data_IF_536265724542
#
_entry.id   IF_536265724542
#
_cell.length_a   1.000
_cell.length_b   1.000
_cell.length_c   1.000
_cell.angle_alpha   90.00
_cell.angle_beta   90.00
_cell.angle_gamma   90.00
#
_symmetry.space_group_name_H-M   'P 1'
#
loop_
_entity.id
_entity.type
_entity.pdbx_description
1 polymer ?
#
# COMPACT_ATOMS: atom_id res chain seq x y z
N UNK A 1 15.01 3.63 9.37
CA UNK A 1 14.64 4.31 8.58
C UNK A 1 12.84 3.64 8.29
N UNK A 2 12.26 4.80 7.93
CA UNK A 2 10.99 4.28 7.78
C UNK A 2 10.34 3.95 6.19
N UNK A 3 9.49 2.87 6.12
CA UNK A 3 9.23 2.39 4.48
C UNK A 3 8.61 2.84 3.85
N UNK A 4 8.73 3.50 2.72
CA UNK A 4 8.02 4.04 2.03
C UNK A 4 6.73 3.83 1.73
N UNK A 5 5.98 4.82 2.35
CA UNK A 5 4.32 4.66 2.60
C UNK A 5 3.81 5.09 0.99
N UNK A 6 3.06 3.97 0.31
CA UNK A 6 2.37 4.03 -0.84
C UNK A 6 1.00 5.32 -0.98
N UNK A 7 0.83 5.80 -1.56
CA UNK A 7 -0.18 6.90 -2.05
C UNK A 7 -1.17 5.81 -1.08
N UNK A 8 -1.74 5.34 -1.65
CA UNK A 8 -3.09 3.94 -1.40
C UNK A 8 -2.71 4.14 0.49
N UNK A 9 -1.70 4.36 1.00
CA UNK A 9 -1.76 3.90 3.03
C UNK A 9 -2.28 5.40 3.04
N UNK A 10 -1.59 6.36 2.62
CA UNK A 10 -2.13 7.56 3.06
C UNK A 10 -3.96 7.94 2.67
N UNK A 11 -4.58 7.30 1.13
CA UNK A 11 -5.79 7.56 1.13
C UNK A 11 -6.52 6.84 2.15
N UNK A 12 -5.86 5.42 2.02
CA UNK A 12 -6.40 4.42 3.05
C UNK A 12 -7.00 5.38 4.66
N UNK A 13 -5.80 6.06 4.81
CA UNK A 13 -5.76 6.79 6.58
C UNK A 13 -6.88 7.86 6.32
N UNK A 14 -7.03 8.70 5.40
CA UNK A 14 -7.92 9.81 4.74
C UNK A 14 -9.10 9.19 5.40
N UNK A 15 -9.68 8.25 4.21
CA UNK A 15 -11.00 7.53 4.44
C UNK A 15 -10.92 7.34 5.76
N UNK A 16 -10.36 6.31 6.70
CA UNK A 16 -10.70 6.16 8.07
C UNK A 16 -11.22 7.23 8.86
N UNK A 17 -10.47 8.41 8.92
CA UNK A 17 -10.61 9.80 9.12
C UNK A 17 -11.78 10.19 8.56
N UNK A 18 -11.85 10.12 7.73
CA UNK A 18 -13.41 11.33 6.96
C UNK A 18 -14.53 9.93 7.53
N UNK A 19 -14.73 8.48 7.64
CA UNK A 19 -15.42 7.86 8.51
C UNK A 19 -15.62 8.12 9.66
N UNK A 20 -14.48 8.28 10.45
CA UNK A 20 -14.65 8.51 11.58
C UNK A 20 -15.11 9.97 12.05
N UNK A 21 -14.89 10.94 11.10
CA UNK A 21 -15.58 12.22 11.43
C UNK A 21 -17.28 12.20 11.06
N UNK A 22 -17.32 11.61 9.98
CA UNK A 22 -18.84 11.31 9.71
C UNK A 22 -19.69 10.05 11.08
N UNK A 23 -18.68 9.69 11.76
CA UNK A 23 -19.64 8.95 12.68
C UNK A 23 -19.45 9.85 14.02
N UNK A 24 -18.69 10.77 14.49
CA UNK A 24 -18.84 11.73 15.57
C UNK A 24 -20.02 12.52 15.12
N UNK A 25 -20.39 13.34 14.05
CA UNK A 25 -21.32 13.94 13.32
C UNK A 25 -22.84 13.36 13.50
N UNK A 26 -22.53 12.22 13.50
CA UNK A 26 -23.97 11.07 13.93
C UNK A 26 -24.10 11.18 15.22
N UNK A 27 -23.31 11.45 16.89
CA UNK A 27 -22.71 10.89 17.97
C UNK A 27 -22.22 10.36 18.72
N UNK A 28 -21.10 9.38 17.59
CA UNK A 28 -20.19 8.62 17.78
C UNK A 28 -20.39 7.14 18.35
N UNK A 29 -19.72 6.37 18.84
CA UNK A 29 -20.27 5.23 19.94
C UNK A 29 -19.39 6.08 21.34
N UNK A 30 -20.75 6.46 22.01
CA UNK A 30 -20.47 7.01 23.57
C UNK A 30 -20.47 5.86 24.93
N UNK A 31 -19.58 5.92 25.70
CA UNK A 31 -19.12 5.03 26.79
C UNK A 31 -21.08 4.81 27.32
N UNK A 32 -22.09 5.65 26.95
CA UNK A 32 -23.31 5.01 27.48
C UNK A 32 -23.55 3.82 26.10
N UNK A 33 -23.48 4.07 24.49
CA UNK A 33 -23.35 3.19 23.52
C UNK A 33 -22.99 1.58 24.34
N UNK A 34 -21.51 1.77 24.59
CA UNK A 34 -20.87 1.22 24.98
C UNK A 34 -21.43 -0.06 26.15
N UNK A 35 -22.16 0.75 27.07
CA UNK A 35 -22.68 0.08 28.48
C UNK A 35 -23.89 -0.21 27.66
N UNK A 36 -24.78 0.24 26.29
CA UNK A 36 -25.73 -0.51 26.67
C UNK A 36 -25.39 -1.69 25.40
N UNK A 37 -24.20 -1.62 24.82
CA UNK A 37 -24.11 -2.74 24.08
C UNK A 37 -23.41 -3.83 25.03
N UNK A 38 -22.45 -3.57 25.75
CA UNK A 38 -22.68 -4.87 27.47
C UNK A 38 -23.44 -5.71 27.91
N UNK A 39 -24.72 -4.46 28.53
CA UNK A 39 -25.82 -5.09 28.42
C UNK A 39 -26.57 -5.87 27.63
N UNK A 40 -26.64 -6.06 26.66
CA UNK A 40 -27.19 -6.62 25.11
C UNK A 40 -26.43 -7.83 25.18
N UNK A 41 -25.40 -8.26 25.36
CA UNK A 41 -24.41 -9.17 25.19
C UNK A 41 -24.02 -9.90 26.67
N UNK A 42 -24.47 -8.98 27.44
CA UNK A 42 -24.63 -9.92 28.67
C UNK A 42 -25.70 -10.68 29.12
N UNK A 43 -24.98 -12.19 29.93
CA UNK A 43 -25.83 -13.11 30.02
C UNK A 43 -25.66 -13.62 31.84
N UNK A 44 -26.65 -13.35 32.71
CA UNK A 44 -26.12 -14.43 33.77
C UNK A 44 -25.01 -13.64 34.41
N UNK A 45 -25.03 -12.52 34.38
CA UNK A 45 -23.97 -11.41 34.84
C UNK A 45 -22.58 -11.58 34.30
N UNK A 46 -22.18 -12.07 32.70
CA UNK A 46 -21.38 -13.11 31.99
C UNK A 46 -21.66 -12.32 30.39
N UNK A 47 -20.47 -10.75 30.14
CA UNK A 47 -20.64 -10.71 29.00
C UNK A 47 -20.38 -11.93 27.81
N UNK A 48 -20.56 -12.03 26.46
CA UNK A 48 -20.57 -13.26 26.28
C UNK A 48 -20.03 -12.64 24.63
N UNK A 49 -19.14 -13.07 23.37
CA UNK A 49 -18.30 -13.09 22.79
C UNK A 49 -20.13 -13.06 21.44
N UNK A 50 -20.58 -12.20 20.38
CA UNK A 50 -21.16 -12.32 19.67
C UNK A 50 -21.24 -13.25 18.84
N UNK A 51 -20.25 -13.47 18.37
CA UNK A 51 -20.10 -14.66 17.23
C UNK A 51 -20.02 -16.44 17.83
N UNK A 52 -19.65 -16.28 18.64
CA UNK A 52 -19.44 -17.84 19.63
C UNK A 52 -20.07 -17.95 20.42
N UNK A 53 -20.57 -16.51 21.46
CA UNK A 53 -21.87 -17.02 22.64
C UNK A 53 -20.56 -17.37 23.71
N UNK A 54 -19.33 -17.54 23.82
CA UNK A 54 -18.25 -17.90 24.48
C UNK A 54 -18.28 -16.86 25.61
N UNK A 55 -18.03 -17.23 26.41
CA UNK A 55 -17.44 -15.63 27.86
C UNK A 55 -16.14 -15.18 27.33
N UNK A 56 -16.33 -13.58 28.03
CA UNK A 56 -15.47 -12.70 27.59
C UNK A 56 -14.92 -12.53 28.73
N UNK A 57 -13.79 -12.60 29.11
CA UNK A 57 -12.71 -11.92 30.39
C UNK A 57 -11.98 -11.03 29.92
N UNK A 58 -11.65 -10.25 30.86
CA UNK A 58 -10.42 -9.73 30.67
C UNK A 58 -9.09 -9.95 29.89
N UNK A 59 -8.63 -9.33 29.06
CA UNK A 59 -7.63 -9.59 28.31
C UNK A 59 -7.58 -10.80 26.77
N UNK A 60 -9.03 -10.93 26.92
CA UNK A 60 -9.50 -12.37 25.23
C UNK A 60 -10.26 -11.69 24.51
N UNK A 61 -10.61 -9.85 25.07
CA UNK A 61 -11.63 -10.12 23.94
C UNK A 61 -11.72 -8.03 23.64
N UNK A 62 -11.93 -7.68 22.51
CA UNK A 62 -11.82 -6.22 21.54
C UNK A 62 -13.05 -5.84 21.00
N UNK A 63 -13.21 -4.95 20.84
CA UNK A 63 -14.31 -4.31 20.34
C UNK A 63 -14.40 -4.42 19.22
N UNK A 64 -15.33 -5.21 18.26
CA UNK A 64 -14.98 -5.43 16.54
C UNK A 64 -16.49 -4.24 16.02
N UNK A 65 -15.83 -3.74 14.70
CA UNK A 65 -16.90 -3.27 13.83
C UNK A 65 -17.60 -4.42 13.05
N UNK A 66 -18.77 -4.64 13.26
CA UNK A 66 -19.38 -5.64 12.34
C UNK A 66 -19.26 -5.39 10.73
N UNK A 67 -19.08 -4.24 10.42
CA UNK A 67 -18.94 -3.62 9.61
C UNK A 67 -18.01 -2.39 9.67
N UNK A 68 -17.10 -3.21 8.51
CA UNK A 68 -15.19 -2.49 8.94
C UNK A 68 -15.48 -0.81 8.35
N UNK A 69 -14.46 -0.07 8.93
CA UNK A 69 -14.29 1.17 8.96
C UNK A 69 -12.92 1.53 7.86
N UNK A 70 -13.49 1.17 6.21
CA UNK A 70 -12.59 0.74 5.36
C UNK A 70 -13.52 1.68 4.02
N UNK A 71 -12.55 1.74 2.99
CA UNK A 71 -13.29 2.33 1.84
C UNK A 71 -14.24 1.51 0.91
N UNK A 72 -13.62 0.25 1.45
CA UNK A 72 -14.58 -0.51 0.42
C UNK A 72 -16.10 -1.01 1.32
N UNK A 73 -16.13 -0.93 2.40
CA UNK A 73 -17.34 -1.57 3.00
C UNK A 73 -18.22 -0.14 3.67
N UNK A 74 -17.43 0.90 4.23
CA UNK A 74 -17.52 2.04 4.62
C UNK A 74 -18.39 1.80 6.15
N UNK A 75 -18.06 1.12 6.87
CA UNK A 75 -18.53 1.37 8.00
C UNK A 75 -17.89 2.28 8.99
N UNK A 76 -19.48 2.58 9.94
CA UNK A 76 -18.94 3.95 10.97
C UNK A 76 -18.98 3.24 12.38
N UNK A 77 -18.23 3.86 13.06
CA UNK A 77 -17.80 3.97 14.47
C UNK A 77 -19.75 4.28 14.97
N UNK A 78 -20.50 3.45 14.94
CA UNK A 78 -21.48 3.82 15.49
C UNK A 78 -22.40 2.52 16.83
N UNK A 79 -23.51 3.10 17.38
CA UNK A 79 -24.13 2.65 18.02
C UNK A 79 -24.56 1.28 16.93
N UNK A 80 -24.84 -0.09 17.76
CA UNK A 80 -25.18 -1.08 16.41
C UNK A 80 -24.26 -1.73 16.03
N UNK A 81 -22.94 -0.91 15.47
CA UNK A 81 -21.97 -1.49 14.62
C UNK A 81 -20.40 -2.05 15.52
N UNK A 82 -20.45 -1.32 16.62
CA UNK A 82 -19.43 -2.01 17.69
C UNK A 82 -19.58 -2.84 18.46
N UNK A 83 -19.30 -4.06 18.42
CA UNK A 83 -19.63 -5.65 19.81
C UNK A 83 -18.71 -6.15 20.27
N UNK A 84 -19.16 -6.57 21.21
CA UNK A 84 -17.73 -7.21 22.13
C UNK A 84 -17.28 -8.86 21.67
N UNK A 85 -16.21 -9.19 20.91
CA UNK A 85 -15.95 -10.19 20.69
C UNK A 85 -14.44 -10.89 21.35
N UNK A 86 -14.35 -12.16 21.12
CA UNK A 86 -13.05 -12.49 21.24
C UNK A 86 -12.33 -12.45 20.32
N UNK A 87 -10.91 -11.79 21.11
CA UNK A 87 -9.91 -11.21 20.16
C UNK A 87 -9.60 -12.24 18.89
N UNK A 88 -9.37 -13.93 19.11
CA UNK A 88 -9.41 -14.73 17.91
C UNK A 88 -10.24 -14.15 16.61
N UNK A 89 -11.35 -13.81 16.71
CA UNK A 89 -12.27 -13.86 15.40
C UNK A 89 -12.46 -11.98 15.30
N UNK A 90 -12.00 -11.53 16.05
CA UNK A 90 -11.38 -9.92 15.53
C UNK A 90 -10.40 -9.69 14.36
N UNK A 91 -9.27 -10.64 14.98
CA UNK A 91 -8.21 -11.42 13.98
C UNK A 91 -8.55 -12.07 12.83
N UNK A 92 -9.24 -13.18 12.88
CA UNK A 92 -9.40 -13.96 11.35
C UNK A 92 -10.89 -12.77 10.63
N UNK A 93 -11.98 -12.53 11.19
CA UNK A 93 -12.49 -11.15 10.45
C UNK A 93 -12.04 -10.26 9.63
N UNK A 94 -10.92 -10.03 10.25
CA UNK A 94 -9.65 -8.34 9.65
C UNK A 94 -10.99 -7.25 9.08
N UNK A 95 -10.60 -7.50 7.61
CA UNK A 95 -10.89 -6.02 7.21
C UNK A 95 -12.58 -6.80 6.40
N UNK A 96 -13.32 -7.64 6.53
CA UNK A 96 -14.15 -8.48 5.98
C UNK A 96 -15.48 -7.80 6.89
N UNK A 97 -16.72 -7.94 6.24
CA UNK A 97 -17.79 -7.46 6.63
C UNK A 97 -18.20 -9.07 7.85
N UNK A 98 -19.28 -8.75 8.83
CA UNK A 98 -19.50 -9.76 9.77
C UNK A 98 -20.28 -10.48 9.05
N UNK A 99 -21.27 -10.45 7.83
CA UNK A 99 -21.88 -12.04 7.32
C UNK A 99 -20.90 -12.50 6.05
N UNK A 100 -19.78 -11.78 5.50
CA UNK A 100 -18.33 -12.56 4.72
C UNK A 100 -18.38 -13.33 5.56
N UNK A 101 -17.60 -12.74 6.87
CA UNK A 101 -17.08 -13.97 8.16
C UNK A 101 -17.56 -14.88 8.46
N UNK A 102 -18.87 -14.82 8.76
CA UNK A 102 -19.66 -16.23 8.89
C UNK A 102 -19.99 -16.97 7.80
N UNK A 103 -20.09 -16.55 7.03
CA UNK A 103 -20.15 -17.29 5.55
C UNK A 103 -19.12 -18.52 4.94
N UNK A 104 -18.11 -17.76 5.30
CA UNK A 104 -17.24 -17.58 4.20
C UNK A 104 -15.37 -18.67 5.12
N UNK A 105 -15.71 -18.07 6.68
CA UNK A 105 -14.21 -18.64 7.66
C UNK A 105 -14.87 -19.77 7.90
N UNK A 106 -13.28 -20.59 8.22
CA UNK A 106 -12.89 -21.32 8.76
C UNK A 106 -13.67 -22.14 9.85
N UNK A 107 -13.36 -21.00 10.88
CA UNK A 107 -13.91 -21.39 12.34
C UNK A 107 -15.11 -20.88 12.17
N UNK A 108 -16.07 -21.04 11.73
CA UNK A 108 -17.70 -21.26 11.73
C UNK A 108 -17.75 -22.73 11.07
N UNK A 109 -16.78 -23.30 10.58
CA UNK A 109 -17.24 -24.80 9.98
C UNK A 109 -17.78 -25.99 10.76
N UNK A 110 -17.58 -26.06 11.95
CA UNK A 110 -18.57 -26.70 12.78
C UNK A 110 -20.27 -26.13 13.05
N UNK A 111 -20.68 -25.32 12.24
CA UNK A 111 -21.87 -24.34 12.29
C UNK A 111 -22.50 -25.06 10.98
N UNK A 112 -23.37 -25.54 11.25
CA UNK A 112 -24.33 -26.23 9.78
C UNK A 112 -24.90 -24.47 9.16
N UNK A 113 -25.32 -24.38 8.52
CA UNK A 113 -25.68 -23.71 7.44
C UNK A 113 -27.13 -22.23 7.55
N UNK A 114 -28.02 -23.22 8.65
CA UNK A 114 -28.62 -22.57 8.97
C UNK A 114 -28.58 -22.03 10.77
N UNK A 115 -27.76 -22.43 11.28
CA UNK A 115 -26.94 -22.15 12.61
C UNK A 115 -26.12 -20.61 12.10
N UNK A 116 -25.15 -20.89 11.11
CA UNK A 116 -24.63 -19.57 10.46
C UNK A 116 -25.93 -18.35 9.72
N UNK A 117 -27.04 -18.78 9.43
CA UNK A 117 -28.38 -17.89 8.94
C UNK A 117 -28.64 -17.48 10.72
N UNK A 118 -29.00 -18.34 11.31
CA UNK A 118 -29.74 -17.44 12.55
C UNK A 118 -28.38 -17.01 13.43
N UNK A 119 -27.37 -16.96 13.24
CA UNK A 119 -26.17 -15.89 13.82
C UNK A 119 -26.00 -15.00 13.28
N UNK A 120 -26.56 -14.49 12.03
CA UNK A 120 -26.37 -13.38 10.89
C UNK A 120 -27.68 -12.70 11.54
N UNK A 121 -28.76 -13.20 11.24
CA UNK A 121 -30.17 -12.76 11.87
C UNK A 121 -30.05 -11.67 13.24
N UNK A 122 -29.46 -12.20 13.87
CA UNK A 122 -29.61 -12.15 15.63
C UNK A 122 -28.63 -10.78 15.52
N UNK A 123 -27.35 -10.74 14.67
CA UNK A 123 -27.09 -9.31 14.47
C UNK A 123 -27.58 -8.78 13.50
N UNK A 124 -28.34 -9.20 12.86
CA UNK A 124 -29.02 -8.16 11.82
C UNK A 124 -30.30 -7.30 13.11
N UNK A 125 -30.78 -8.01 13.37
CA UNK A 125 -32.20 -7.80 14.56
C UNK A 125 -31.00 -6.58 15.74
N UNK A 126 -29.68 -7.00 15.81
CA UNK A 126 -29.58 -5.89 16.96
C UNK A 126 -29.17 -4.21 16.19
N UNK A 127 -28.80 -4.40 14.75
CA UNK A 127 -28.25 -3.34 13.73
C UNK A 127 -29.90 -2.99 13.67
N UNK A 128 -30.78 -3.51 13.40
CA UNK A 128 -32.41 -2.88 13.39
C UNK A 128 -32.46 -2.01 14.39
N UNK A 129 -32.23 -2.58 15.85
CA UNK A 129 -32.54 -2.01 16.75
C UNK A 129 -31.94 -0.97 17.77
N UNK A 130 -30.94 -0.64 17.20
CA UNK A 130 -30.45 0.73 17.36
C UNK A 130 -30.34 1.39 16.56
N UNK A 131 -31.13 0.87 15.42
CA UNK A 131 -31.08 2.06 14.38
C UNK A 131 -29.90 2.68 13.35
N UNK A 132 -29.14 1.57 13.14
CA UNK A 132 -27.91 1.68 12.53
C UNK A 132 -28.22 1.70 11.03
N UNK A 133 -28.74 0.86 10.70
CA UNK A 133 -28.92 0.87 9.20
C UNK A 133 -29.73 1.86 8.67
N UNK A 134 -30.50 2.62 9.25
CA UNK A 134 -31.24 3.87 9.00
C UNK A 134 -30.36 4.98 9.18
N UNK A 135 -29.80 5.27 10.04
CA UNK A 135 -28.53 5.90 9.85
C UNK A 135 -27.38 6.36 8.97
N UNK A 136 -27.02 5.13 8.34
CA UNK A 136 -26.31 4.72 7.26
C UNK A 136 -26.93 5.31 5.89
N UNK A 137 -28.03 4.65 6.28
CA UNK A 137 -28.70 4.86 4.68
C UNK A 137 -29.57 6.22 5.00
N UNK A 138 -29.48 7.40 5.47
CA UNK A 138 -30.10 8.74 5.76
C UNK A 138 -28.38 9.78 5.07
N UNK A 139 -27.04 8.94 5.36
CA UNK A 139 -25.99 9.44 4.21
C UNK A 139 -25.65 9.88 3.31
N UNK A 140 -26.68 8.64 2.41
CA UNK A 140 -26.41 8.82 0.89
C UNK A 140 -25.69 7.75 0.92
N UNK A 141 -25.53 7.65 -0.72
CA UNK A 141 -23.99 7.05 -1.30
C UNK A 141 -22.55 7.42 -0.63
N UNK A 142 -22.34 6.97 0.69
CA UNK A 142 -21.17 7.08 1.49
C UNK A 142 -20.39 6.13 0.47
N UNK A 143 -20.39 5.34 -0.04
CA UNK A 143 -19.52 4.26 -0.81
C UNK A 143 -18.73 5.17 -2.00
N UNK A 144 -19.72 5.94 -3.07
CA UNK A 144 -19.22 6.56 -4.04
C UNK A 144 -18.47 7.98 -3.60
N UNK A 145 -18.39 8.23 -2.43
CA UNK A 145 -17.97 9.42 -1.79
C UNK A 145 -16.36 8.66 -1.35
N UNK A 146 -16.47 7.79 -0.46
CA UNK A 146 -15.27 6.95 -0.37
C UNK A 146 -14.42 7.00 -1.72
N UNK A 147 -15.08 5.91 -2.41
CA UNK A 147 -14.25 5.98 -3.64
C UNK A 147 -13.53 7.15 -4.00
N UNK A 148 -14.24 7.91 -4.54
CA UNK A 148 -14.47 9.39 -5.36
C UNK A 148 -12.65 10.18 -4.18
N UNK A 149 -13.38 10.29 -2.92
CA UNK A 149 -11.84 10.73 -1.92
C UNK A 149 -10.63 9.75 -2.36
N UNK A 150 -10.81 8.78 -2.25
CA UNK A 150 -9.63 8.14 -2.02
C UNK A 150 -8.69 8.09 -3.55
N UNK A 151 -9.53 7.98 -4.18
CA UNK A 151 -9.01 8.81 -5.72
C UNK A 151 -8.22 9.85 -6.18
N UNK A 152 -9.21 10.83 -5.22
CA UNK A 152 -8.50 12.37 -5.66
C UNK A 152 -6.97 12.44 -4.41
N UNK A 153 -6.99 11.70 -3.13
CA UNK A 153 -5.96 11.70 -2.20
C UNK A 153 -4.80 10.83 -3.17
N UNK A 154 -5.15 10.01 -3.85
CA UNK A 154 -4.05 8.98 -4.53
C UNK A 154 -3.75 9.84 -5.44
N UNK A 155 -4.43 10.37 -6.30
CA UNK A 155 -3.64 11.32 -7.40
C UNK A 155 -2.88 12.32 -6.74
N UNK A 156 -3.29 13.06 -5.81
CA UNK A 156 -2.63 14.31 -5.43
C UNK A 156 -1.03 13.95 -5.29
N UNK A 157 -1.23 12.84 -4.45
CA UNK A 157 0.44 12.04 -3.49
C UNK A 157 1.12 11.68 -4.98
N UNK A 158 0.51 11.51 -6.33
CA UNK A 158 0.99 11.04 -7.59
C UNK A 158 1.44 11.99 -8.18
N UNK A 159 0.56 13.15 -8.29
CA UNK A 159 1.15 14.33 -9.04
C UNK A 159 2.27 15.57 -7.93
N UNK A 160 2.02 15.08 -7.19
CA UNK A 160 3.14 16.25 -6.03
C UNK A 160 4.54 15.18 -6.45
N UNK A 161 4.57 14.00 -6.20
CA UNK A 161 5.65 13.31 -6.45
C UNK A 161 6.71 13.62 -7.79
N UNK A 162 5.84 13.82 -8.83
CA UNK A 162 6.41 14.48 -9.99
C UNK A 162 6.42 15.80 -10.31
N UNK A 163 5.66 16.72 -9.83
CA UNK A 163 5.96 18.05 -9.51
C UNK A 163 7.05 18.63 -8.61
N UNK A 164 7.50 17.67 -7.26
CA UNK A 164 8.70 17.33 -6.72
C UNK A 164 9.80 16.96 -7.47
N UNK A 165 9.56 15.71 -8.36
CA UNK A 165 11.08 15.58 -8.84
C UNK A 165 11.27 15.79 -9.65
N UNK A 166 10.33 17.14 -10.73
CA UNK A 166 10.82 18.21 -11.77
C UNK A 166 11.33 19.30 -10.83
N UNK A 167 10.90 20.14 -9.95
CA UNK A 167 11.57 21.08 -8.97
C UNK A 167 13.38 20.02 -8.76
N UNK A 168 12.98 19.15 -8.26
CA UNK A 168 14.41 18.47 -7.97
C UNK A 168 15.59 18.49 -8.85
N UNK A 169 15.13 18.21 -10.19
CA UNK A 169 15.72 18.42 -11.48
C UNK A 169 16.53 19.57 -11.71
N UNK A 170 15.32 20.72 -11.97
CA UNK A 170 15.46 22.04 -12.55
C UNK A 170 16.28 22.24 -10.85
N UNK A 171 16.80 22.53 -9.73
CA UNK A 171 17.63 22.67 -8.88
C UNK A 171 18.90 22.22 -8.82
N UNK A 172 18.97 21.19 -9.18
CA UNK A 172 20.56 20.21 -8.92
C UNK A 172 21.24 19.82 -10.34
N UNK A 173 20.86 20.86 -11.21
CA UNK A 173 21.77 21.11 -12.31
C UNK A 173 23.07 22.01 -11.43
N UNK A 174 23.92 20.72 -11.54
CA UNK A 174 25.28 20.71 -10.41
C UNK A 174 25.36 20.32 -9.40
N UNK A 175 24.33 19.96 -8.80
CA UNK A 175 24.41 19.29 -7.75
C UNK A 175 24.64 18.10 -7.10
N UNK A 176 24.33 17.06 -8.10
CA UNK A 176 24.62 15.77 -8.03
C UNK A 176 26.19 14.67 -8.59
N UNK A 177 26.71 16.20 -8.98
CA UNK A 177 28.41 16.23 -8.78
C UNK A 177 29.07 16.23 -7.48
N UNK A 178 28.86 15.84 -6.31
CA UNK A 178 29.64 15.61 -5.71
C UNK A 178 31.35 15.17 -6.37
N UNK A 179 32.38 15.66 -6.46
CA UNK A 179 33.33 15.21 -7.60
C UNK A 179 34.04 13.91 -6.53
N UNK A 180 34.60 12.89 -7.88
CA UNK A 180 35.77 12.08 -7.23
C UNK A 180 36.17 11.96 -9.16
N UNK A 181 37.71 12.66 -8.69
CA UNK A 181 38.71 12.76 -10.22
C UNK A 181 39.29 10.93 -10.17
N UNK A 182 38.77 9.50 -9.43
CA UNK A 182 39.33 8.65 -9.72
C UNK A 182 38.24 8.30 -10.35
N UNK A 183 38.53 7.08 -11.89
CA UNK A 183 37.99 6.07 -12.10
C UNK A 183 36.55 5.77 -11.31
N UNK A 184 35.40 5.54 -11.82
CA UNK A 184 34.29 6.32 -10.93
C UNK A 184 33.79 4.31 -10.52
N UNK A 185 34.28 3.72 -9.84
CA UNK A 185 33.81 2.52 -9.38
C UNK A 185 32.44 2.29 -8.42
N UNK A 186 31.51 1.63 -8.65
CA UNK A 186 30.28 1.10 -7.95
C UNK A 186 30.44 0.82 -6.32
N UNK A 187 32.03 1.05 -5.78
CA UNK A 187 31.86 0.61 -4.51
C UNK A 187 31.22 -1.02 -3.68
N UNK A 188 31.27 -1.80 -4.79
CA UNK A 188 30.38 -2.92 -4.19
C UNK A 188 31.39 -3.55 -3.57
N UNK A 189 31.53 -4.75 -2.70
CA UNK A 189 31.71 -5.82 -2.04
C UNK A 189 31.25 -6.96 -2.65
N UNK A 190 32.12 -7.62 -2.63
CA UNK A 190 32.17 -8.85 -3.03
C UNK A 190 30.48 -9.63 -3.47
N UNK A 191 30.49 -9.57 -1.92
CA UNK A 191 28.55 -10.24 -2.09
C UNK A 191 27.71 -9.48 -3.04
N UNK A 192 27.69 -8.33 -2.68
CA UNK A 192 27.12 -7.37 -3.60
C UNK A 192 27.14 -6.93 -4.94
N UNK A 193 27.90 -7.33 -5.67
CA UNK A 193 28.62 -7.59 -7.20
C UNK A 193 28.09 -8.90 -7.47
N UNK A 194 28.37 -10.00 -6.52
CA UNK A 194 27.57 -11.28 -6.87
C UNK A 194 26.22 -11.47 -7.28
N UNK A 195 25.63 -10.80 -5.70
CA UNK A 195 24.06 -11.38 -6.01
C UNK A 195 23.72 -9.36 -7.33
N UNK A 196 24.14 -8.57 -7.84
CA UNK A 196 23.52 -7.81 -8.65
C UNK A 196 24.24 -8.19 -10.09
N UNK A 197 24.96 -9.19 -10.22
CA UNK A 197 25.35 -10.03 -10.97
C UNK A 197 24.16 -11.13 -11.88
N UNK A 198 24.10 -11.34 -10.52
CA UNK A 198 22.87 -12.51 -10.45
C UNK A 198 21.35 -11.77 -10.87
N UNK A 199 21.45 -11.06 -10.28
CA UNK A 199 19.74 -10.14 -10.67
C UNK A 199 20.08 -10.02 -12.18
N UNK A 200 20.70 -8.91 -12.74
CA UNK A 200 20.87 -8.39 -14.11
C UNK A 200 20.94 -9.23 -14.94
N UNK A 201 21.47 -10.84 -14.86
CA UNK A 201 20.91 -11.83 -15.68
C UNK A 201 19.47 -12.43 -15.78
N UNK A 202 18.91 -12.29 -14.56
CA UNK A 202 17.58 -12.62 -13.93
C UNK A 202 16.67 -11.59 -15.31
N UNK A 203 17.13 -10.22 -15.18
CA UNK A 203 16.39 -9.23 -15.58
C UNK A 203 16.69 -9.02 -17.13
N UNK A 204 17.83 -9.81 -17.95
CA UNK A 204 18.00 -9.32 -18.74
C UNK A 204 17.16 -10.57 -19.66
N UNK A 205 16.50 -11.46 -18.98
CA UNK A 205 15.22 -12.55 -19.71
C UNK A 205 13.86 -12.17 -19.04
N UNK A 206 13.81 -10.49 -18.94
CA UNK A 206 11.96 -10.56 -18.69
C UNK A 206 11.64 -9.18 -19.25
N UNK A 207 11.60 -9.39 -20.53
CA UNK A 207 10.99 -7.92 -21.39
C UNK A 207 9.89 -7.06 -20.66
N UNK A 208 9.21 -7.79 -20.03
CA UNK A 208 8.05 -6.85 -18.81
C UNK A 208 8.56 -6.23 -18.15
N UNK A 209 9.73 -6.29 -17.60
CA UNK A 209 10.03 -5.83 -16.20
C UNK A 209 10.65 -4.02 -16.70
N UNK A 210 10.04 -3.18 -15.58
CA UNK A 210 10.59 -1.99 -16.01
C UNK A 210 12.03 -1.88 -16.12
N UNK A 211 12.84 -2.13 -15.47
CA UNK A 211 14.04 -2.12 -15.08
C UNK A 211 15.13 -2.86 -16.63
N UNK A 212 14.37 -3.84 -16.82
CA UNK A 212 15.00 -3.93 -18.46
C UNK A 212 14.42 -3.25 -19.21
N UNK A 213 13.16 -2.75 -19.41
CA UNK A 213 13.23 -1.49 -20.61
C UNK A 213 14.09 -0.16 -20.50
N UNK A 214 14.12 0.11 -19.11
CA UNK A 214 15.30 1.10 -19.05
C UNK A 214 16.47 0.74 -19.21
N UNK A 215 17.23 -0.11 -19.05
CA UNK A 215 18.63 -0.57 -19.35
C UNK A 215 18.51 -1.07 -20.79
N UNK A 216 17.14 -1.49 -21.60
CA UNK A 216 17.78 -1.86 -23.04
C UNK A 216 17.24 -0.54 -23.78
N UNK A 217 16.77 0.52 -23.03
CA UNK A 217 16.58 2.24 -23.73
C UNK A 217 18.19 2.76 -23.75
N UNK A 218 18.94 2.60 -22.43
CA UNK A 218 19.89 2.76 -22.15
C UNK A 218 21.16 2.38 -23.30
N UNK A 219 20.89 1.16 -23.28
CA UNK A 219 21.83 0.71 -24.29
C UNK A 219 21.52 1.00 -25.67
N UNK A 220 20.30 1.34 -25.91
CA UNK A 220 20.44 1.90 -27.99
C UNK A 220 20.52 3.28 -27.25
N UNK A 221 20.35 3.60 -26.73
CA UNK A 221 21.06 5.41 -26.42
C UNK A 221 22.33 5.91 -26.40
N UNK A 222 23.45 4.73 -26.09
CA UNK A 222 24.28 4.85 -26.17
C UNK A 222 25.11 4.23 -26.86
N UNK A 223 24.54 3.43 -27.97
CA UNK A 223 25.18 2.37 -28.78
C UNK A 223 25.97 3.36 -29.77
N UNK A 224 26.38 4.29 -30.05
CA UNK A 224 27.46 4.68 -30.91
C UNK A 224 28.76 5.44 -29.80
N UNK A 225 28.10 5.52 -28.61
CA UNK A 225 28.83 6.20 -27.33
C UNK A 225 28.99 5.48 -26.20
N UNK A 226 28.96 4.38 -26.03
CA UNK A 226 29.20 3.36 -24.55
C UNK A 226 29.73 4.29 -23.40
N UNK A 227 31.52 4.76 -23.59
CA UNK A 227 31.57 5.07 -22.69
C UNK A 227 31.83 6.51 -22.47
N UNK A 228 31.01 7.55 -22.75
CA UNK A 228 30.81 8.96 -22.59
C UNK A 228 29.29 9.01 -21.67
N UNK A 229 28.60 7.97 -21.36
CA UNK A 229 27.30 7.41 -20.73
C UNK A 229 26.21 8.31 -21.72
N UNK A 230 24.80 9.22 -21.24
CA UNK A 230 24.05 9.72 -21.58
C UNK A 230 23.72 10.75 -21.43
N UNK A 231 23.13 11.94 -21.68
CA UNK A 231 22.71 13.05 -21.10
C UNK A 231 21.72 12.66 -19.76
N UNK A 232 21.90 12.62 -18.71
CA UNK A 232 20.44 12.33 -17.84
C UNK A 232 18.99 12.62 -17.92
N UNK A 233 19.35 14.25 -18.17
CA UNK A 233 17.67 15.23 -18.67
C UNK A 233 16.85 14.39 -19.46
N UNK A 234 18.20 14.25 -20.89
CA UNK A 234 18.01 13.52 -21.94
C UNK A 234 17.52 11.71 -21.86
N UNK A 235 17.45 10.97 -20.52
CA UNK A 235 17.65 10.17 -20.42
C UNK A 235 15.96 9.59 -19.73
N UNK A 236 15.87 10.56 -18.91
CA UNK A 236 14.77 10.72 -18.41
C UNK A 236 13.54 11.12 -19.02
N UNK A 237 13.64 12.14 -19.89
CA UNK A 237 12.84 12.28 -20.88
C UNK A 237 12.31 10.99 -22.00
N UNK A 238 13.03 10.38 -22.26
CA UNK A 238 13.18 9.62 -22.94
C UNK A 238 12.16 8.13 -22.35
N UNK A 239 12.61 7.93 -21.37
CA UNK A 239 11.81 6.51 -20.03
C UNK A 239 10.52 7.28 -20.31
N UNK A 240 10.28 8.46 -20.18
CA UNK A 240 9.20 9.46 -19.58
C UNK A 240 8.16 9.29 -21.04
N UNK A 241 8.89 9.26 -22.57
CA UNK A 241 7.75 9.47 -23.73
C UNK A 241 7.23 8.02 -23.77
N UNK A 242 8.41 6.91 -23.57
CA UNK A 242 8.05 5.43 -23.72
C UNK A 242 7.30 5.15 -22.78
N UNK A 243 6.60 5.22 -22.02
CA UNK A 243 5.40 4.97 -20.34
C UNK A 243 6.01 4.12 -19.62
N UNK A 244 7.30 3.97 -19.66
CA UNK A 244 7.98 2.94 -18.83
C UNK A 244 7.83 2.95 -17.13
N UNK A 245 7.47 4.36 -16.88
CA UNK A 245 7.45 4.76 -14.98
C UNK A 245 6.69 6.07 -15.72
N UNK A 246 5.91 6.10 -14.28
CA UNK A 246 5.35 7.62 -13.86
C UNK A 246 5.65 8.50 -13.32
N UNK A 247 6.97 7.57 -13.10
CA UNK A 247 7.99 8.76 -12.30
C UNK A 247 9.86 7.95 -13.14
N UNK A 248 9.91 8.60 -13.90
CA UNK A 248 11.53 8.56 -15.20
C UNK A 248 12.27 8.46 -13.38
N UNK A 249 12.28 9.71 -13.22
CA UNK A 249 13.69 9.98 -12.23
C UNK A 249 13.43 9.08 -11.06
N UNK A 250 12.44 8.53 -10.23
CA UNK A 250 12.95 7.67 -9.36
C UNK A 250 13.21 6.23 -9.81
N UNK A 251 12.60 5.78 -10.84
CA UNK A 251 13.06 4.54 -11.60
C UNK A 251 14.54 4.42 -11.70
N UNK A 252 15.06 5.87 -12.40
CA UNK A 252 16.31 5.96 -12.44
C UNK A 252 17.42 5.73 -10.95
N UNK A 253 16.76 6.95 -10.30
CA UNK A 253 17.33 6.19 -8.78
C UNK A 253 17.48 5.04 -8.13
N UNK A 254 16.13 4.76 -8.25
CA UNK A 254 16.03 3.13 -7.62
C UNK A 254 17.17 2.05 -8.46
N UNK A 255 17.85 2.13 -9.68
CA UNK A 255 19.07 1.75 -10.57
C UNK A 255 19.71 2.36 -9.90
N UNK A 256 20.50 3.80 -8.92
CA UNK A 256 21.67 3.71 -8.77
C UNK A 256 22.01 3.96 -7.60
N UNK A 257 21.01 3.35 -6.27
CA UNK A 257 21.41 2.76 -5.29
C UNK A 257 21.33 1.51 -4.77
N UNK A 258 22.15 1.21 -3.69
CA UNK A 258 21.78 -0.55 -2.77
C UNK A 258 21.07 -0.32 -1.57
N UNK A 259 20.81 1.33 -1.59
CA UNK A 259 20.06 1.26 -0.21
C UNK A 259 18.45 1.07 -0.38
N UNK A 260 17.39 0.58 0.70
CA UNK A 260 16.32 0.41 0.75
C UNK A 260 15.67 -0.72 -0.24
N UNK A 261 14.77 -0.60 -0.74
CA UNK A 261 13.73 -0.91 -1.60
C UNK A 261 14.36 -0.54 -3.50
N UNK A 262 15.93 -0.18 -3.46
CA UNK A 262 16.61 -0.41 -4.89
C UNK A 262 16.58 -1.40 -5.35
N UNK A 263 16.39 -1.51 -6.80
CA UNK A 263 16.74 -3.06 -7.60
C UNK A 263 18.56 -2.92 -7.75
N UNK A 264 19.31 -2.23 -7.53
CA UNK A 264 20.86 -1.86 -7.27
C UNK A 264 21.81 -1.04 -7.65
N UNK A 265 22.53 -1.02 -7.83
CA UNK A 265 23.57 0.41 -8.13
C UNK A 265 24.16 0.19 -9.24
N UNK A 266 23.23 -0.19 -10.84
CA UNK A 266 23.62 -0.25 -11.63
C UNK A 266 24.02 1.22 -12.97
N UNK A 267 23.19 2.28 -12.35
CA UNK A 267 23.64 3.48 -13.10
C UNK A 267 24.76 4.53 -11.83
N UNK A 268 25.28 5.12 -12.83
CA UNK A 268 25.67 6.55 -11.96
C UNK A 268 25.75 7.58 -12.80
N UNK A 269 25.95 8.67 -12.34
CA UNK A 269 25.91 10.07 -13.02
C UNK A 269 27.60 10.24 -12.64
N UNK A 270 28.19 11.04 -13.71
CA UNK A 270 28.95 12.00 -14.19
C UNK A 270 28.96 13.02 -14.96
N UNK A 271 29.50 14.00 -14.42
CA UNK A 271 29.37 15.58 -15.06
C UNK A 271 27.91 15.53 -15.70
N UNK A 272 26.38 15.08 -15.03
CA UNK A 272 25.18 15.18 -15.87
C UNK A 272 24.90 14.09 -16.63
N UNK A 273 25.81 13.57 -17.01
CA UNK A 273 25.82 11.94 -17.97
C UNK A 273 25.43 10.96 -17.07
N UNK A 274 24.10 10.16 -17.07
CA UNK A 274 24.18 8.82 -16.92
C UNK A 274 24.97 7.82 -17.46
N UNK A 275 25.83 6.81 -16.98
CA UNK A 275 26.11 5.67 -17.23
C UNK A 275 26.42 4.84 -16.15
N UNK A 276 26.71 3.05 -17.12
CA UNK A 276 26.98 2.20 -16.24
C UNK A 276 28.08 2.25 -15.63
N UNK A 277 27.60 1.71 -13.95
CA UNK A 277 28.93 1.32 -13.07
C UNK A 277 30.16 0.61 -13.68
N UNK A 278 30.85 0.81 -13.65
CA UNK A 278 32.30 0.44 -14.73
C UNK A 278 32.31 -1.29 -13.76
N UNK A 279 32.30 -1.92 -13.26
CA UNK A 279 32.29 -2.88 -12.44
C UNK A 279 30.96 -4.09 -13.34
N UNK A 280 30.56 -3.32 -13.91
CA UNK A 280 29.08 -4.54 -14.40
C UNK A 280 29.04 -4.13 -15.76
N UNK A 281 29.34 -2.75 -16.21
CA UNK A 281 29.10 -2.63 -17.61
C UNK A 281 29.16 -3.40 -18.22
N UNK A 282 30.35 -4.09 -18.80
CA UNK A 282 30.77 -5.09 -19.73
C UNK A 282 30.18 -6.33 -19.56
N UNK A 283 29.27 -6.60 -18.62
CA UNK A 283 28.62 -7.72 -18.38
C UNK A 283 27.29 -7.69 -18.33
N UNK A 284 26.89 -6.23 -18.28
CA UNK A 284 25.24 -5.50 -19.06
C UNK A 284 25.20 -5.45 -20.48
N UNK A 285 26.37 -5.18 -21.03
CA UNK A 285 26.17 -4.91 -22.45
C UNK A 285 26.49 -6.03 -23.23
N UNK A 286 26.67 -7.03 -23.00
CA UNK A 286 26.87 -8.84 -23.02
C UNK A 286 25.84 -9.69 -22.99
N UNK A 287 24.74 -8.90 -22.53
CA UNK A 287 23.46 -9.86 -22.06
C UNK A 287 21.92 -9.35 -23.14
N UNK A 288 21.48 -10.02 -23.53
CA UNK A 288 20.19 -9.93 -24.56
C UNK A 288 19.00 -9.28 -24.11
N UNK A 289 19.05 -7.43 -24.24
CA UNK A 289 18.17 -6.29 -23.91
C UNK A 289 17.95 -6.17 -25.21
N UNK A 290 16.15 -6.34 -25.09
CA UNK A 290 14.84 -6.11 -25.69
C UNK A 290 13.92 -4.72 -25.23
N UNK A 291 14.13 -4.19 -26.38
CA UNK A 291 12.48 -3.14 -26.26
C UNK A 291 11.75 -3.48 -26.47
#
# INVERSE_FOLDING_TARGET
>A
MGKRTNPSDVANAFIRCLLSDISEIYGGFSDEDEEKTREKFTRKKILRCIYSGKELKNGNYSWDHLIPINQTKCGLNLFGNVVPVLEEYNSEKGGTTYIEFIKNHDIFDNLKPKEKEKLIKKIEKFQTKSNYSAKVKAIGDLQEICEEEYDKITNLCKKNAIKYSKIILKNNKGLLSACSTKKPKGNYTKDELKIIKTKINKWSKKPDYNHHKIIALFIKKTKVDPKNGFDLNKFIDAIGKCNYSQNPLAAIRSLMTSKGHAYGKIFMEEKGKIKFVSEIDEQIRKLPWKL
#
